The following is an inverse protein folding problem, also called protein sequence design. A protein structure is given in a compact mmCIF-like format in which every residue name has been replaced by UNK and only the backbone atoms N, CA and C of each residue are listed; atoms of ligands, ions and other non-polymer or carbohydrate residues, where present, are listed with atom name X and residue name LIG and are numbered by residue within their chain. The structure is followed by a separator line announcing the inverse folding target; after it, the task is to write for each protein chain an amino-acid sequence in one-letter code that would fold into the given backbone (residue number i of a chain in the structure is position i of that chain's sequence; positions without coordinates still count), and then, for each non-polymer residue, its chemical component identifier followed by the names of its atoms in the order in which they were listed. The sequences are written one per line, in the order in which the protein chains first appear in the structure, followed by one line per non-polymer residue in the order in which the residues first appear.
data_IF_338612483832
#
_entry.id   IF_338612483832
#
_cell.length_a   1.000
_cell.length_b   1.000
_cell.length_c   1.000
_cell.angle_alpha   90.00
_cell.angle_beta   90.00
_cell.angle_gamma   90.00
#
_symmetry.space_group_name_H-M   'P 1'
#
loop_
_entity.id
_entity.type
_entity.pdbx_description
1 polymer ?
#
# COMPACT_ATOMS: atom_id res chain seq x y z
N UNK A 1 -6.23 -4.95 -5.73
CA UNK A 1 -6.13 -3.45 -5.67
C UNK A 1 -4.86 -2.93 -6.34
N UNK A 2 -4.28 -3.22 -7.14
CA UNK A 2 -2.90 -2.82 -7.89
C UNK A 2 -3.16 -1.47 -8.85
N UNK A 3 -2.66 -0.32 -7.86
CA UNK A 3 -2.63 1.10 -8.69
C UNK A 3 -3.89 1.71 -7.85
N UNK A 4 -4.76 1.73 -7.04
CA UNK A 4 -5.52 2.27 -6.45
C UNK A 4 -5.22 3.29 -5.22
N UNK A 5 -5.39 4.36 -5.19
CA UNK A 5 -5.24 5.31 -4.13
C UNK A 5 -5.68 4.41 -2.84
N UNK A 6 -5.09 4.65 -1.83
CA UNK A 6 -5.49 4.29 0.00
C UNK A 6 -5.36 4.80 0.60
N UNK A 7 -5.96 4.98 2.01
CA UNK A 7 -5.75 5.21 3.25
C UNK A 7 -5.62 4.59 4.23
N UNK A 8 -4.44 5.03 5.04
CA UNK A 8 -4.28 3.73 5.84
C UNK A 8 -4.59 4.31 7.42
N UNK A 9 -4.97 3.15 8.26
CA UNK A 9 -5.27 3.40 9.32
C UNK A 9 -4.58 3.00 10.13
N UNK A 10 -3.91 4.05 11.21
CA UNK A 10 -3.02 3.71 12.30
C UNK A 10 -4.04 4.39 13.38
N UNK A 11 -3.17 4.28 14.71
CA UNK A 11 -3.58 4.07 16.15
C UNK A 11 -3.54 5.61 16.39
N UNK A 12 -2.30 6.85 15.83
CA UNK A 12 -2.55 7.99 15.88
C UNK A 12 -3.08 8.57 15.00
N UNK A 13 -4.08 8.01 13.91
CA UNK A 13 -4.81 9.05 12.64
C UNK A 13 -4.66 8.15 11.55
N UNK A 14 -4.85 8.79 10.10
CA UNK A 14 -4.72 8.20 8.69
C UNK A 14 -3.68 8.49 7.96
N UNK A 15 -3.18 8.13 7.11
CA UNK A 15 -2.12 8.58 6.32
C UNK A 15 -2.84 8.22 5.27
N UNK A 16 -2.80 9.57 4.37
CA UNK A 16 -2.90 9.57 3.21
C UNK A 16 -2.10 9.22 1.90
N UNK A 17 -2.55 9.65 0.34
CA UNK A 17 -0.55 9.63 -0.58
C UNK A 17 -0.27 8.68 -0.73
N UNK A 18 -1.12 7.39 -0.41
CA UNK A 18 -0.27 6.10 -0.09
C UNK A 18 -1.08 5.27 -1.83
N UNK A 19 -0.48 4.77 -2.28
CA UNK A 19 -1.03 3.36 -3.36
C UNK A 19 -0.45 2.01 -2.92
N UNK A 20 -1.81 0.94 -3.31
CA UNK A 20 -1.44 0.05 -3.30
C UNK A 20 -1.21 -0.64 -4.73
N UNK A 21 0.10 -1.80 -4.42
CA UNK A 21 1.02 -2.01 -5.85
C UNK A 21 0.82 -3.50 -5.32
N UNK A 22 0.17 -4.17 -4.53
CA UNK A 22 0.02 -5.43 -4.48
C UNK A 22 -1.76 -5.96 -4.96
N UNK A 23 -2.43 -6.93 -5.21
CA UNK A 23 -3.14 -7.26 -4.98
C UNK A 23 -3.26 -8.07 -3.19
N UNK A 24 -4.64 -8.40 -3.00
CA UNK A 24 -4.52 -9.12 -1.47
C UNK A 24 -3.83 -10.09 -1.47
N UNK A 25 -3.13 -10.29 -0.71
CA UNK A 25 -2.30 -11.74 -0.19
C UNK A 25 -2.20 -11.88 0.98
N UNK A 26 -1.57 -13.27 2.05
CA UNK A 26 -2.03 -13.69 3.34
C UNK A 26 -0.79 -13.24 3.41
N UNK A 27 -0.22 -12.49 5.08
CA UNK A 27 1.12 -13.18 5.43
C UNK A 27 1.41 -14.48 6.22
N UNK A 28 2.69 -14.51 6.79
CA UNK A 28 2.93 -15.96 7.23
C UNK A 28 1.93 -16.80 8.93
N UNK A 29 1.27 -15.46 9.08
CA UNK A 29 -0.21 -15.77 9.71
C UNK A 29 -0.97 -16.14 9.51
N UNK A 30 -1.49 -16.21 7.89
CA UNK A 30 -2.64 -16.24 7.35
C UNK A 30 -3.80 -14.77 6.91
N UNK A 31 -3.26 -13.78 7.87
CA UNK A 31 -3.58 -12.45 7.48
C UNK A 31 -3.65 -11.95 6.51
N UNK A 32 -4.63 -11.65 5.85
CA UNK A 32 -4.98 -10.40 4.81
C UNK A 32 -3.84 -9.03 4.39
N UNK A 33 -3.16 -9.25 3.53
CA UNK A 33 -2.24 -7.95 3.91
C UNK A 33 -2.42 -7.60 2.52
N UNK A 34 -2.16 -5.98 2.03
CA UNK A 34 -1.83 -5.20 0.92
C UNK A 34 -0.53 -4.84 0.88
N UNK A 35 0.68 -4.97 -0.30
CA UNK A 35 1.90 -4.04 -0.46
C UNK A 35 1.20 -2.77 -0.81
N UNK A 36 2.07 -1.52 -0.02
CA UNK A 36 1.61 -0.16 -0.42
C UNK A 36 2.88 0.84 -0.32
N UNK A 37 2.87 1.92 -1.34
CA UNK A 37 4.21 2.56 -1.07
C UNK A 37 3.55 4.20 -1.26
N UNK A 38 4.23 5.17 -0.94
CA UNK A 38 3.73 6.89 -0.99
C UNK A 38 3.03 6.70 -2.23
N UNK A 39 2.53 7.60 -2.63
CA UNK A 39 2.24 8.00 -3.92
C UNK A 39 3.60 8.64 -4.59
N UNK A 40 4.48 9.64 -4.23
CA UNK A 40 5.92 10.26 -4.96
C UNK A 40 6.66 8.93 -5.11
N UNK A 41 6.43 7.46 -4.32
CA UNK A 41 7.55 6.49 -4.69
C UNK A 41 6.56 5.48 -5.93
N UNK A 42 5.72 6.04 -5.69
CA UNK A 42 5.09 5.22 -7.10
C UNK A 42 5.31 5.55 -8.15
N UNK A 43 4.87 7.48 -8.50
CA UNK A 43 5.70 7.88 -9.88
C UNK A 43 6.88 7.75 -9.93
N UNK A 44 7.37 7.74 -9.14
CA UNK A 44 8.79 7.62 -8.93
C UNK A 44 9.25 6.45 -9.81
N UNK A 45 8.98 5.12 -9.28
CA UNK A 45 9.00 4.25 -9.90
C UNK A 45 8.51 4.03 -11.21
N UNK A 46 7.27 4.72 -11.22
CA UNK A 46 6.81 4.39 -12.80
C UNK A 46 7.88 4.98 -14.24
N UNK A 47 8.33 6.22 -13.44
CA UNK A 47 8.72 6.91 -14.41
C UNK A 47 10.57 6.39 -14.54
N UNK A 48 11.15 5.94 -13.62
CA UNK A 48 12.60 5.59 -13.43
C UNK A 48 12.69 3.69 -13.68
N UNK A 49 11.39 3.25 -13.58
CA UNK A 49 11.42 1.56 -13.67
C UNK A 49 11.88 1.28 -12.66
N UNK A 50 12.63 1.98 -11.53
CA UNK A 50 13.36 1.28 -10.34
C UNK A 50 11.93 1.00 -9.21
N UNK A 51 12.58 -0.72 -9.10
CA UNK A 51 10.99 -0.42 -7.91
C UNK A 51 11.31 0.28 -6.30
N UNK A 52 9.98 0.60 -5.95
CA UNK A 52 10.00 1.22 -4.56
C UNK A 52 9.98 0.19 -3.64
N UNK A 53 10.45 0.49 -2.36
CA UNK A 53 10.40 -0.48 -1.09
C UNK A 53 8.75 0.25 -0.72
N UNK A 54 8.35 -1.05 -0.62
CA UNK A 54 6.85 -1.42 -0.66
C UNK A 54 6.69 -2.20 0.73
N UNK A 55 5.67 -1.67 1.37
CA UNK A 55 5.62 -2.03 2.73
C UNK A 55 4.31 -3.36 2.97
N UNK A 56 4.02 -3.88 3.52
CA UNK A 56 3.02 -4.83 3.73
C UNK A 56 2.24 -4.79 4.82
N UNK A 57 0.85 -4.19 4.83
CA UNK A 57 -0.07 -3.29 5.28
C UNK A 57 -1.47 -4.35 5.88
N UNK A 58 -1.59 -4.23 7.11
CA UNK A 58 -2.98 -5.24 7.21
C UNK A 58 -3.70 -4.94 6.44
N UNK A 59 -4.62 -5.49 5.85
CA UNK A 59 -6.05 -5.53 4.52
C UNK A 59 -6.73 -4.46 5.10
N UNK A 60 -7.45 -4.87 6.60
CA UNK A 60 -8.25 -4.33 7.42
C UNK A 60 -7.89 -3.26 7.61
N UNK A 61 -7.51 -2.46 7.76
CA UNK A 61 -6.78 -1.02 8.18
C UNK A 61 -6.52 -0.44 6.89
N UNK A 62 -6.80 -0.62 5.95
CA UNK A 62 -6.94 -0.33 4.62
C UNK A 62 -8.01 0.30 4.05
N UNK A 63 -8.30 1.36 3.67
CA UNK A 63 -9.79 1.77 2.78
C UNK A 63 -9.50 2.48 1.27
N UNK A 64 -10.19 2.42 0.85
CA UNK A 64 -10.25 2.79 -0.60
C UNK A 64 -10.55 3.80 -0.98
N UNK A 65 -9.69 5.05 -1.50
CA UNK A 65 -10.12 6.61 -1.59
C UNK A 65 -10.56 6.01 -2.94
#
# INVERSE_FOLDING_TARGET
MRGKRVVLSRPDGFVYDVRAVSELDRDADGRQVVRVVTEEAYFRWMFTGVAASAESYPARLVWVE
#
